data_IF_976254086831
#
_entry.id   IF_976254086831
#
_cell.length_a   1.000
_cell.length_b   1.000
_cell.length_c   1.000
_cell.angle_alpha   90.00
_cell.angle_beta   90.00
_cell.angle_gamma   90.00
#
_symmetry.space_group_name_H-M   'P 1'
#
loop_
_entity.id
_entity.type
_entity.pdbx_description
1 polymer ?
#
# COMPACT_ATOMS: atom_id res chain seq x y z
N UNK A 1 19.08 -2.08 -20.65
CA UNK A 1 17.69 -1.54 -19.34
C UNK A 1 18.19 0.03 -19.51
N UNK A 2 17.29 0.59 -19.55
CA UNK A 2 16.69 1.84 -19.32
C UNK A 2 17.58 2.74 -17.64
N UNK A 3 18.23 3.34 -17.68
CA UNK A 3 18.17 4.04 -16.11
C UNK A 3 17.46 4.44 -15.94
N UNK A 4 16.83 3.96 -14.75
CA UNK A 4 15.64 4.59 -14.03
C UNK A 4 16.32 6.05 -14.01
N UNK A 5 15.40 6.96 -14.19
CA UNK A 5 15.54 8.62 -13.96
C UNK A 5 15.03 8.69 -12.32
N UNK A 6 16.28 9.42 -11.94
CA UNK A 6 16.20 9.39 -10.68
C UNK A 6 14.96 10.62 -10.16
N UNK A 7 14.05 10.42 -9.22
CA UNK A 7 13.25 11.47 -8.98
C UNK A 7 13.42 12.84 -8.67
N UNK A 8 13.32 13.65 -9.02
CA UNK A 8 13.45 15.49 -8.96
C UNK A 8 11.98 15.70 -8.37
N UNK A 9 12.45 16.34 -7.26
CA UNK A 9 10.79 17.24 -7.15
C UNK A 9 10.99 18.41 -7.20
N UNK A 10 10.31 19.33 -7.45
CA UNK A 10 10.43 20.66 -7.73
C UNK A 10 10.38 21.06 -6.41
N UNK A 11 10.99 22.49 -6.43
CA UNK A 11 11.24 23.01 -5.20
C UNK A 11 9.52 23.32 -4.10
N UNK A 12 8.73 24.18 -5.00
CA UNK A 12 7.71 24.82 -4.39
C UNK A 12 6.98 23.01 -4.16
N UNK A 13 7.06 21.82 -3.96
CA UNK A 13 6.52 20.46 -3.48
C UNK A 13 7.43 20.36 -2.90
N UNK A 14 8.39 20.49 -2.21
CA UNK A 14 9.74 20.07 -1.50
C UNK A 14 8.90 18.97 -0.06
N UNK A 15 8.60 20.17 0.49
CA UNK A 15 8.28 19.88 1.87
C UNK A 15 7.48 18.73 2.31
N UNK A 16 6.76 18.11 1.44
CA UNK A 16 6.09 17.12 1.98
C UNK A 16 6.50 15.59 0.78
N UNK A 17 6.76 16.22 -0.75
CA UNK A 17 7.22 15.04 -1.78
C UNK A 17 8.67 15.04 -1.80
N UNK A 18 9.44 15.43 -1.48
CA UNK A 18 10.87 15.03 -0.87
C UNK A 18 11.38 14.04 -0.23
N UNK A 19 10.97 14.03 0.68
CA UNK A 19 11.16 12.87 1.63
C UNK A 19 10.65 11.51 1.10
N UNK A 20 9.67 11.03 0.11
CA UNK A 20 8.93 10.26 -0.71
C UNK A 20 9.86 10.07 -1.57
N UNK A 21 10.12 11.11 -2.72
CA UNK A 21 11.18 10.80 -3.61
C UNK A 21 12.39 10.28 -3.40
N UNK A 22 13.32 11.14 -1.89
CA UNK A 22 14.12 10.32 -1.52
C UNK A 22 13.88 8.90 -1.13
N UNK A 23 12.98 7.92 -0.39
CA UNK A 23 12.64 7.12 0.03
C UNK A 23 12.52 5.83 -1.62
N UNK A 24 11.55 6.78 -2.16
CA UNK A 24 11.86 5.82 -3.65
C UNK A 24 12.81 5.64 -4.36
N UNK A 25 13.80 7.03 -4.38
CA UNK A 25 15.37 6.62 -4.87
C UNK A 25 15.77 6.06 -4.53
N UNK A 26 15.79 5.84 -3.08
CA UNK A 26 16.68 4.71 -2.56
C UNK A 26 16.44 3.17 -2.81
N UNK A 27 15.17 2.60 -2.63
CA UNK A 27 14.18 1.48 -2.02
C UNK A 27 13.65 0.81 -3.30
N UNK A 28 13.17 1.79 -4.02
CA UNK A 28 12.49 1.33 -5.16
C UNK A 28 13.44 1.54 -6.63
N UNK A 29 13.30 0.44 -7.58
CA UNK A 29 14.18 0.06 -8.83
C UNK A 29 13.25 0.77 -9.66
N UNK A 30 12.19 0.55 -10.04
CA UNK A 30 11.38 0.64 -10.68
C UNK A 30 9.65 0.98 -10.42
N UNK A 31 8.96 2.15 -11.00
CA UNK A 31 7.57 1.74 -10.85
C UNK A 31 7.18 0.61 -11.76
N UNK A 32 5.97 -0.41 -11.48
CA UNK A 32 5.80 -1.47 -12.56
C UNK A 32 3.98 -0.56 -13.47
N UNK A 33 3.12 -0.01 -11.94
CA UNK A 33 2.02 0.76 -12.40
C UNK A 33 1.92 1.45 -11.08
N UNK A 34 0.89 2.91 -11.55
CA UNK A 34 0.48 3.29 -10.45
C UNK A 34 -1.32 3.57 -10.56
N UNK A 35 -1.88 3.88 -9.66
CA UNK A 35 -3.48 3.71 -9.36
C UNK A 35 -4.04 2.76 -10.22
N UNK A 36 -4.21 1.82 -10.20
CA UNK A 36 -4.43 0.82 -10.96
C UNK A 36 -5.74 0.21 -10.13
N UNK A 37 -6.53 0.05 -10.71
CA UNK A 37 -8.08 -0.93 -10.24
C UNK A 37 -7.76 -2.44 -10.21
N UNK A 38 -7.73 -3.08 -9.23
CA UNK A 38 -7.59 -4.63 -9.04
C UNK A 38 -9.09 -4.96 -8.40
N UNK A 39 -9.51 -6.25 -9.37
CA UNK A 39 -10.77 -6.79 -8.79
C UNK A 39 -10.37 -8.12 -8.27
N UNK A 40 -10.92 -8.33 -7.11
CA UNK A 40 -10.86 -9.82 -6.65
C UNK A 40 -12.32 -10.51 -6.02
N UNK A 41 -12.21 -11.46 -5.73
CA UNK A 41 -13.25 -12.42 -5.59
C UNK A 41 -14.00 -11.86 -4.79
N UNK A 42 -15.17 -10.71 -4.69
CA UNK A 42 -16.24 -10.08 -4.33
C UNK A 42 -16.01 -8.42 -3.73
N UNK A 43 -14.80 -8.22 -4.35
CA UNK A 43 -14.29 -6.65 -4.29
C UNK A 43 -13.34 -5.94 -5.39
N UNK A 44 -13.41 -4.99 -5.10
CA UNK A 44 -12.39 -4.06 -5.97
C UNK A 44 -11.66 -2.84 -5.62
N UNK A 45 -10.83 -2.44 -5.99
CA UNK A 45 -10.24 -0.98 -5.26
C UNK A 45 -9.28 -0.46 -6.07
N UNK A 46 -8.85 0.67 -6.03
CA UNK A 46 -7.50 1.52 -6.72
C UNK A 46 -6.67 1.30 -5.66
N UNK A 47 -5.44 1.05 -5.87
CA UNK A 47 -4.10 0.49 -5.46
C UNK A 47 -3.39 1.84 -6.01
N UNK A 48 -2.35 2.72 -5.13
CA UNK A 48 -1.74 3.14 -5.53
C UNK A 48 -0.64 3.11 -6.47
N UNK A 49 0.11 1.98 -6.12
CA UNK A 49 0.73 1.57 -7.05
C UNK A 49 1.64 0.09 -6.34
N UNK A 50 2.45 -0.61 -7.53
CA UNK A 50 3.07 -1.77 -7.59
C UNK A 50 4.39 -1.41 -7.98
N UNK A 51 5.32 -1.19 -7.31
CA UNK A 51 6.63 -1.48 -7.43
C UNK A 51 7.55 -2.30 -7.44
N UNK A 52 8.54 -2.57 -8.21
CA UNK A 52 10.06 -3.31 -8.24
C UNK A 52 10.65 -2.78 -6.79
N UNK A 53 11.02 -3.53 -5.85
CA UNK A 53 12.29 -2.83 -5.17
C UNK A 53 14.18 -3.39 -5.36
N UNK A 54 14.48 -2.65 -5.04
CA UNK A 54 15.74 -2.83 -5.26
C UNK A 54 16.44 -4.37 -5.18
N UNK A 55 15.83 -4.97 -3.96
CA UNK A 55 16.34 -6.31 -3.55
C UNK A 55 15.43 -7.21 -4.53
N UNK A 56 14.60 -6.53 -5.60
CA UNK A 56 14.05 -7.81 -6.33
C UNK A 56 12.89 -8.17 -6.29
N UNK A 57 12.26 -7.96 -4.84
CA UNK A 57 10.80 -8.28 -4.66
C UNK A 57 10.09 -7.47 -5.34
N UNK A 58 8.60 -7.61 -5.67
CA UNK A 58 7.38 -6.75 -5.70
C UNK A 58 7.13 -6.27 -4.86
N UNK A 59 6.26 -4.80 -4.76
CA UNK A 59 5.65 -4.51 -3.42
C UNK A 59 4.60 -3.70 -3.85
N UNK A 60 3.45 -3.94 -3.45
CA UNK A 60 2.30 -3.34 -3.04
C UNK A 60 1.93 -2.13 -2.19
N UNK A 61 2.41 -0.54 -2.83
CA UNK A 61 2.44 0.49 -1.57
C UNK A 61 1.05 1.21 -1.44
N UNK A 62 0.89 1.71 -0.46
CA UNK A 62 -0.40 2.80 -0.22
C UNK A 62 0.59 3.71 0.68
N UNK A 63 0.03 4.96 0.30
CA UNK A 63 0.67 6.40 0.56
C UNK A 63 -0.10 6.93 1.13
N UNK A 64 -0.09 7.02 3.01
CA UNK A 64 -1.01 7.69 4.13
C UNK A 64 -0.21 8.52 4.67
N UNK A 65 -1.54 9.69 4.72
CA UNK A 65 -0.95 10.84 5.13
C UNK A 65 -1.65 10.81 6.86
N UNK A 66 -0.56 11.31 7.93
CA UNK A 66 -1.74 11.04 8.93
C UNK A 66 -0.53 11.83 10.29
N UNK A 67 -0.98 11.66 11.58
CA UNK A 67 -0.40 12.62 12.46
C UNK A 67 0.27 11.27 13.02
N UNK A 68 1.68 11.68 13.03
CA UNK A 68 2.92 10.81 13.76
C UNK A 68 2.95 11.19 14.95
N UNK A 69 3.06 10.77 15.68
CA UNK A 69 3.91 11.15 17.53
C UNK A 69 4.76 10.21 17.80
N UNK A 70 6.25 10.85 17.79
CA UNK A 70 7.05 9.79 18.15
C UNK A 70 7.40 8.51 19.46
N UNK A 71 6.01 9.59 20.46
CA UNK A 71 6.13 8.74 21.54
C UNK A 71 5.76 7.11 21.44
N UNK A 72 4.81 7.06 20.10
CA UNK A 72 4.32 5.50 19.59
C UNK A 72 5.16 4.89 18.45
N UNK A 73 4.76 3.67 18.47
CA UNK A 73 5.32 3.15 17.07
C UNK A 73 5.00 3.87 16.00
N UNK A 74 5.14 3.15 14.82
CA UNK A 74 4.71 3.27 13.44
C UNK A 74 3.14 3.76 13.58
N UNK A 75 2.83 4.73 12.70
CA UNK A 75 1.44 5.18 12.95
C UNK A 75 0.89 4.48 11.74
N UNK A 76 0.98 3.20 11.54
CA UNK A 76 0.86 2.12 10.44
C UNK A 76 -1.10 1.35 11.75
N UNK A 77 -2.20 0.84 11.02
CA UNK A 77 -3.17 0.20 11.54
C UNK A 77 -3.68 -1.38 10.24
N UNK A 78 -4.09 -1.46 11.26
CA UNK A 78 -4.94 -3.09 10.64
C UNK A 78 -5.33 -3.37 9.82
N UNK A 79 -6.59 -1.97 8.86
CA UNK A 79 -6.93 -1.63 8.12
C UNK A 79 -6.08 -1.62 7.05
N UNK A 80 -4.71 -1.29 7.32
CA UNK A 80 -4.12 -0.86 5.70
C UNK A 80 -3.63 -1.82 5.90
N UNK A 81 -2.63 -3.04 6.54
CA UNK A 81 -2.68 -4.34 5.85
C UNK A 81 -3.90 -5.23 5.50
N UNK A 82 -4.78 -5.40 6.16
CA UNK A 82 -6.07 -5.94 5.02
C UNK A 82 -6.40 -5.07 3.71
N UNK A 83 -6.32 -3.21 3.89
CA UNK A 83 -6.32 -3.26 2.25
C UNK A 83 -5.16 -3.39 1.51
N UNK A 84 -3.72 -3.86 1.78
CA UNK A 84 -2.89 -4.07 0.76
C UNK A 84 -2.69 -5.47 0.98
N UNK A 85 -3.29 -6.13 1.38
CA UNK A 85 -3.22 -7.66 1.10
C UNK A 85 -4.62 -8.25 0.23
N UNK A 86 -5.57 -7.13 0.55
CA UNK A 86 -6.15 -7.41 -0.62
C UNK A 86 -5.94 -7.67 -1.91
N UNK A 87 -5.17 -6.23 -2.28
CA UNK A 87 -4.37 -6.00 -3.72
C UNK A 87 -3.40 -6.35 -3.79
N UNK A 88 -2.48 -7.09 -3.14
CA UNK A 88 -1.65 -8.54 -3.23
C UNK A 88 -2.33 -9.62 -3.96
N UNK A 89 -3.65 -10.31 -3.19
CA UNK A 89 -4.42 -11.37 -3.81
C UNK A 89 -4.76 -11.44 -5.15
N UNK A 90 -4.64 -9.84 -5.47
CA UNK A 90 -5.46 -9.89 -7.17
C UNK A 90 -3.60 -10.23 -8.22
N UNK A 91 -2.79 -10.13 -7.28
CA UNK A 91 -1.59 -10.35 -8.36
C UNK A 91 -0.55 -11.63 -8.20
N UNK A 92 -0.32 -12.59 -9.04
CA UNK A 92 0.00 -13.46 -9.62
C UNK A 92 0.75 -13.75 -8.09
N UNK A 93 2.14 -13.03 -8.33
CA UNK A 93 3.71 -13.09 -7.62
C UNK A 93 2.93 -12.83 -5.94
N UNK A 94 1.59 -12.34 -5.54
CA UNK A 94 1.50 -11.72 -4.31
C UNK A 94 2.58 -11.11 -3.68
N UNK A 95 2.91 -10.06 -4.43
CA UNK A 95 3.91 -9.11 -3.87
C UNK A 95 3.94 -8.66 -1.92
N UNK A 96 5.10 -8.21 -1.84
CA UNK A 96 4.89 -7.66 -0.17
C UNK A 96 4.10 -6.69 -0.14
N UNK A 97 3.48 -6.07 1.41
CA UNK A 97 2.66 -4.96 1.31
C UNK A 97 3.89 -4.12 2.00
N UNK A 98 3.74 -2.57 1.92
CA UNK A 98 4.60 -1.55 2.57
C UNK A 98 3.48 -0.18 2.09
N UNK A 99 3.46 -0.08 3.32
CA UNK A 99 2.15 1.22 4.14
C UNK A 99 4.01 2.40 3.80
N UNK A 100 3.29 3.28 3.45
CA UNK A 100 4.17 4.62 3.48
C UNK A 100 3.72 5.74 3.89
N UNK A 101 3.84 6.37 5.13
CA UNK A 101 3.26 7.53 6.08
C UNK A 101 3.94 8.29 5.88
N UNK A 102 3.89 9.64 5.77
CA UNK A 102 4.00 10.80 5.81
C UNK A 102 3.48 11.65 6.21
N UNK A 103 3.97 11.99 7.47
CA UNK A 103 3.57 12.72 8.30
C UNK A 103 2.84 14.12 8.06
N UNK A 104 1.65 14.07 8.76
CA UNK A 104 0.58 15.33 8.41
C UNK A 104 1.19 16.51 9.32
N UNK A 105 1.83 16.84 10.50
CA UNK A 105 2.02 17.22 11.56
C UNK A 105 3.84 17.43 11.48
N UNK A 106 4.79 16.80 10.92
CA UNK A 106 5.48 17.20 10.72
C UNK A 106 6.01 16.74 9.08
N UNK A 107 6.40 17.31 8.53
CA UNK A 107 7.29 17.36 7.09
C UNK A 107 8.44 16.85 6.71
N UNK A 108 9.03 16.69 7.96
CA UNK A 108 10.72 16.18 7.99
C UNK A 108 10.21 14.35 8.58
N UNK A 109 9.02 13.89 8.48
CA UNK A 109 8.96 12.76 9.09
C UNK A 109 8.12 11.77 8.03
N UNK A 110 8.75 10.56 7.70
CA UNK A 110 8.43 9.72 7.27
C UNK A 110 8.36 8.40 7.68
N UNK A 111 7.79 7.64 7.65
CA UNK A 111 8.01 6.37 8.47
C UNK A 111 7.14 5.44 7.28
N UNK A 112 7.54 4.02 7.45
CA UNK A 112 7.03 2.78 6.16
C UNK A 112 7.41 1.53 7.33
N UNK A 113 6.03 0.33 6.66
CA UNK A 113 6.01 -0.35 7.88
C UNK A 113 5.71 -1.37 6.65
N UNK A 114 6.85 -2.00 5.98
CA UNK A 114 6.56 -3.31 5.35
C UNK A 114 5.65 -4.68 5.77
N UNK A 115 4.98 -5.11 5.94
CA UNK A 115 4.25 -6.51 6.72
C UNK A 115 4.89 -7.66 6.21
N UNK A 116 4.80 -8.50 6.89
CA UNK A 116 5.39 -9.69 7.41
C UNK A 116 4.09 -10.55 6.44
N UNK A 117 4.15 -11.46 5.56
CA UNK A 117 3.34 -12.55 4.90
C UNK A 117 2.71 -13.54 5.82
N UNK A 118 2.88 -13.39 6.53
CA UNK A 118 1.23 -14.14 8.21
C UNK A 118 0.60 -13.13 8.57
N UNK A 119 0.76 -11.93 8.87
CA UNK A 119 0.18 -10.61 9.15
C UNK A 119 -0.68 -10.37 7.82
N UNK A 120 -0.28 -10.26 6.26
CA UNK A 120 -1.17 -10.30 5.63
C UNK A 120 -2.56 -11.84 5.08
N UNK A 121 -1.48 -12.58 5.56
CA UNK A 121 -2.73 -13.81 5.47
C UNK A 121 -3.55 -13.48 6.78
N UNK A 122 -3.59 -13.05 7.89
CA UNK A 122 -4.74 -12.95 9.09
C UNK A 122 -5.50 -11.89 8.73
N UNK A 123 -5.18 -10.90 7.80
CA UNK A 123 -5.63 -9.47 8.17
C UNK A 123 -6.41 -9.76 6.47
N UNK A 124 -5.74 -10.70 6.00
CA UNK A 124 -6.66 -11.28 4.02
C UNK A 124 -8.15 -11.67 4.56
N UNK A 125 -7.89 -12.72 5.60
CA UNK A 125 -8.79 -13.71 6.09
C UNK A 125 -10.03 -12.58 6.80
N UNK A 126 -9.56 -11.64 8.22
CA UNK A 126 -10.46 -10.91 8.14
C UNK A 126 -11.02 -9.90 7.32
N UNK A 127 -9.95 -9.60 6.48
CA UNK A 127 -10.84 -8.92 4.89
C UNK A 127 -12.14 -9.42 4.47
N UNK A 128 -11.59 -10.76 4.14
CA UNK A 128 -13.26 -11.30 3.21
C UNK A 128 -13.93 -11.70 4.63
N UNK A 129 -14.02 -11.67 5.66
CA UNK A 129 -15.36 -11.58 6.67
C UNK A 129 -15.73 -10.49 6.57
N UNK A 130 -14.97 -8.81 6.63
CA UNK A 130 -16.19 -7.90 6.40
C UNK A 130 -16.52 -7.84 5.39
N UNK A 131 -16.17 -8.17 4.12
CA UNK A 131 -16.64 -8.51 2.82
C UNK A 131 -17.81 -9.14 2.68
N UNK A 132 -18.42 -9.97 3.83
CA UNK A 132 -19.28 -10.96 3.89
C UNK A 132 -19.81 -10.15 4.79
N UNK A 133 -20.08 -9.50 5.64
CA UNK A 133 -20.65 -8.60 6.52
C UNK A 133 -21.76 -7.37 5.72
N UNK A 134 -20.70 -6.59 5.07
CA UNK A 134 -20.73 -5.94 3.73
C UNK A 134 -21.61 -6.56 2.67
N UNK A 135 -21.69 -7.49 2.13
CA UNK A 135 -22.37 -8.13 1.25
C UNK A 135 -23.75 -8.08 2.02
N UNK A 136 -24.19 -9.16 3.32
CA UNK A 136 -24.90 -9.09 4.00
C UNK A 136 -26.00 -7.89 4.29
N UNK A 137 -25.49 -6.95 4.91
CA UNK A 137 -25.83 -5.26 4.84
C UNK A 137 -26.15 -4.46 3.70
N UNK A 138 -25.76 -5.16 2.75
CA UNK A 138 -25.93 -4.11 1.61
C UNK A 138 -27.45 -5.15 0.34
N UNK A 139 -27.41 -6.28 0.73
CA UNK A 139 -28.48 -7.52 0.66
C UNK A 139 -27.68 -7.47 -0.88
N UNK A 140 -26.63 -7.59 -1.56
CA UNK A 140 -25.62 -7.52 -2.54
C UNK A 140 -25.16 -8.35 -2.44
N UNK A 141 -24.48 -9.47 -3.81
CA UNK A 141 -23.84 -10.40 -3.47
C UNK A 141 -22.73 -10.20 -5.06
N UNK A 142 -21.79 -9.25 -4.41
CA UNK A 142 -20.26 -8.94 -5.93
C UNK A 142 -20.23 -10.40 -6.44
N UNK A 143 -20.18 -10.23 -7.70
CA UNK A 143 -19.48 -11.50 -8.51
C UNK A 143 -17.85 -11.77 -7.84
N UNK A 144 -18.00 -13.01 -8.01
CA UNK A 144 -16.74 -14.02 -7.50
C UNK A 144 -16.59 -13.55 -6.04
N UNK A 145 -17.83 -13.74 -5.34
CA UNK A 145 -17.66 -13.93 -4.02
C UNK A 145 -18.44 -15.29 -3.78
N UNK A 146 -17.15 -16.34 -2.74
CA UNK A 146 -17.42 -17.31 -2.03
C UNK A 146 -18.73 -17.32 -0.95
N UNK A 147 -19.67 -17.86 -0.85
CA UNK A 147 -20.48 -17.81 0.32
C UNK A 147 -19.99 -18.43 1.32
#
# INVERSE_FOLDING_TARGET
MSKVKKITVPQDKYERCKLLADWLNENVERCVWTEKVLIGNGYAGRCDGLVKMKDGSLAVIDLKNRKVNPKYGTAAYESDVAQLAAYSECIEEKPKAISVIIASNDPAVLQTREWERHEMDEAFNAFKCLVKVWAWTKNYTPPGMEL
#
